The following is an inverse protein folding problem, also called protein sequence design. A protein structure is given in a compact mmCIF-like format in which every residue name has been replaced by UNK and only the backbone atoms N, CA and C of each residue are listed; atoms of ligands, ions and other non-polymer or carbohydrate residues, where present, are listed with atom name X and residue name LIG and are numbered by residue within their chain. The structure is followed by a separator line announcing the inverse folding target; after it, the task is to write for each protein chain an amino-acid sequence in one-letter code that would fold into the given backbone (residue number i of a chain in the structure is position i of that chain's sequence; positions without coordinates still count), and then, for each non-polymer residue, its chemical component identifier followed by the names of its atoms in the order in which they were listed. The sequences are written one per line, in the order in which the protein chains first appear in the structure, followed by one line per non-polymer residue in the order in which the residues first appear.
data_IF_837757226760
#
_entry.id   IF_837757226760
#
_cell.length_a   1.000
_cell.length_b   1.000
_cell.length_c   1.000
_cell.angle_alpha   90.00
_cell.angle_beta   90.00
_cell.angle_gamma   90.00
#
_symmetry.space_group_name_H-M   'P 1'
#
loop_
_entity.id
_entity.type
_entity.pdbx_description
1 polymer ?
#
# COMPACT_ATOMS: atom_id res chain seq x y z
N UNK A 1 -10.55 3.24 -1.96
CA UNK A 1 -11.32 1.90 -1.31
C UNK A 1 -13.31 2.51 -1.44
N UNK A 2 -13.52 1.84 -1.54
CA UNK A 2 -15.07 2.35 -2.71
C UNK A 2 -16.33 2.38 -1.39
N UNK A 3 -17.33 3.20 -1.65
CA UNK A 3 -18.79 3.21 -1.28
C UNK A 3 -19.26 1.85 -0.75
N UNK A 4 -18.76 0.61 -0.82
CA UNK A 4 -19.55 -0.54 -0.26
C UNK A 4 -19.57 -0.55 1.18
N UNK A 5 -20.36 -1.06 2.18
CA UNK A 5 -20.82 -0.92 3.28
C UNK A 5 -19.98 -2.54 3.91
N UNK A 6 -19.77 -2.63 4.95
CA UNK A 6 -18.81 -3.99 5.85
C UNK A 6 -19.93 -5.07 5.53
N UNK A 7 -20.90 -5.23 5.76
CA UNK A 7 -21.77 -6.10 5.29
C UNK A 7 -22.18 -6.80 3.79
N UNK A 8 -21.66 -5.87 2.87
CA UNK A 8 -21.85 -5.89 1.44
C UNK A 8 -20.48 -6.64 1.21
N UNK A 9 -19.48 -6.72 1.80
CA UNK A 9 -18.31 -7.32 1.59
C UNK A 9 -18.05 -8.94 2.36
N UNK A 10 -18.56 -8.82 3.39
CA UNK A 10 -19.19 -10.25 3.76
C UNK A 10 -20.33 -11.28 3.08
N UNK A 11 -20.95 -10.42 2.44
CA UNK A 11 -21.67 -11.01 1.34
C UNK A 11 -21.19 -11.81 0.49
N UNK A 12 -20.59 -10.84 -0.41
CA UNK A 12 -19.54 -11.03 -1.39
C UNK A 12 -18.61 -12.14 -1.06
N UNK A 13 -17.92 -12.76 -0.35
CA UNK A 13 -17.08 -13.17 0.53
C UNK A 13 -17.59 -14.54 0.89
N UNK A 14 -18.81 -14.56 1.32
CA UNK A 14 -19.86 -15.58 1.60
C UNK A 14 -20.01 -16.68 0.37
N UNK A 15 -20.58 -15.78 -0.89
CA UNK A 15 -20.73 -16.14 -2.49
C UNK A 15 -19.54 -16.54 -2.84
N UNK A 16 -18.07 -15.57 -2.50
CA UNK A 16 -16.75 -16.39 -3.41
C UNK A 16 -16.48 -17.56 -2.58
N UNK A 17 -16.60 -17.67 -1.34
CA UNK A 17 -15.75 -18.81 -0.63
C UNK A 17 -17.08 -19.92 -0.65
N UNK A 18 -18.14 -19.64 -0.54
CA UNK A 18 -19.19 -20.90 0.03
C UNK A 18 -20.05 -21.58 -1.73
N UNK A 19 -20.14 -20.62 -1.99
CA UNK A 19 -20.94 -20.74 -3.41
C UNK A 19 -20.55 -20.81 -4.47
N UNK A 20 -18.62 -20.81 -4.52
CA UNK A 20 -17.99 -20.46 -5.54
C UNK A 20 -18.35 -20.21 -6.57
N UNK A 21 -19.34 -18.59 -6.49
CA UNK A 21 -19.32 -17.12 -7.73
C UNK A 21 -18.09 -17.28 -8.24
N UNK A 22 -17.89 -16.92 -9.56
CA UNK A 22 -16.72 -16.41 -10.06
C UNK A 22 -16.48 -14.95 -9.40
N UNK A 23 -15.35 -14.52 -9.40
CA UNK A 23 -14.39 -13.11 -9.27
C UNK A 23 -14.86 -12.03 -10.19
N UNK A 24 -15.27 -12.61 -11.47
CA UNK A 24 -15.79 -12.34 -12.26
C UNK A 24 -17.51 -11.73 -12.85
N UNK A 25 -17.75 -13.02 -12.43
CA UNK A 25 -19.08 -12.96 -12.46
C UNK A 25 -19.56 -11.62 -11.06
N UNK A 26 -19.03 -11.50 -9.74
CA UNK A 26 -19.34 -10.93 -8.41
C UNK A 26 -19.03 -9.26 -8.87
N UNK A 27 -17.57 -9.15 -9.46
CA UNK A 27 -17.17 -7.87 -10.03
C UNK A 27 -18.25 -7.39 -11.14
N UNK A 28 -19.36 -8.07 -11.84
CA UNK A 28 -19.71 -7.98 -12.77
C UNK A 28 -21.36 -7.28 -11.86
N UNK A 29 -21.55 -8.38 -11.05
CA UNK A 29 -23.14 -8.20 -10.33
C UNK A 29 -23.14 -7.09 -9.12
N UNK A 30 -21.47 -6.69 -8.51
CA UNK A 30 -21.67 -5.52 -7.66
C UNK A 30 -20.60 -4.47 -8.35
N UNK A 31 -20.50 -4.37 -9.90
CA UNK A 31 -19.89 -3.07 -10.48
C UNK A 31 -19.01 -2.89 -10.17
N UNK A 32 -17.98 -3.70 -9.25
CA UNK A 32 -16.82 -3.90 -9.09
C UNK A 32 -15.77 -3.90 -9.88
N UNK A 33 -14.44 -3.10 -9.74
CA UNK A 33 -13.26 -3.13 -10.39
C UNK A 33 -12.66 -4.94 -10.23
N UNK A 34 -12.43 -5.64 -10.79
CA UNK A 34 -11.87 -6.76 -11.03
C UNK A 34 -10.54 -6.80 -10.05
N UNK A 35 -9.72 -6.30 -10.39
CA UNK A 35 -8.54 -5.96 -9.21
C UNK A 35 -8.66 -5.92 -7.99
N UNK A 36 -9.80 -4.85 -7.73
CA UNK A 36 -10.11 -4.68 -6.23
C UNK A 36 -10.14 -5.62 -5.30
N UNK A 37 -11.51 -6.18 -6.02
CA UNK A 37 -12.44 -7.30 -5.85
C UNK A 37 -11.67 -9.08 -5.55
N UNK A 38 -10.57 -9.01 -6.12
CA UNK A 38 -9.56 -10.60 -6.08
C UNK A 38 -8.41 -9.70 -4.82
N UNK A 39 -8.25 -8.57 -4.81
CA UNK A 39 -7.31 -8.16 -3.83
C UNK A 39 -8.05 -8.27 -2.35
N UNK A 40 -9.39 -8.21 -2.57
CA UNK A 40 -10.31 -7.67 -1.40
C UNK A 40 -10.55 -9.26 -0.54
N UNK A 41 -10.83 -10.02 -1.47
CA UNK A 41 -11.25 -11.36 -1.51
C UNK A 41 -10.02 -12.12 -0.54
N UNK A 42 -8.62 -12.28 -1.21
CA UNK A 42 -7.65 -12.75 -0.66
C UNK A 42 -7.07 -12.22 0.57
N UNK A 43 -7.38 -10.82 0.91
CA UNK A 43 -7.35 -9.89 2.01
C UNK A 43 -8.18 -10.50 3.19
N UNK A 44 -9.46 -10.76 3.20
CA UNK A 44 -10.38 -11.48 4.17
C UNK A 44 -9.79 -12.92 3.89
N UNK A 45 -9.64 -13.68 3.01
CA UNK A 45 -9.33 -15.09 3.22
C UNK A 45 -7.94 -15.44 4.14
N UNK A 46 -6.90 -14.16 3.91
CA UNK A 46 -5.49 -14.61 5.01
C UNK A 46 -5.87 -13.93 6.35
N UNK A 47 -6.83 -12.88 6.35
CA UNK A 47 -6.75 -12.08 7.71
C UNK A 47 -7.80 -12.18 8.28
N UNK A 48 -9.08 -12.89 7.65
CA UNK A 48 -10.39 -12.70 8.34
C UNK A 48 -11.15 -11.94 7.74
N UNK A 49 -12.33 -11.53 8.45
CA UNK A 49 -13.52 -10.51 8.24
C UNK A 49 -13.16 -9.42 9.23
N UNK A 50 -11.66 -9.50 10.40
CA UNK A 50 -11.76 -8.07 10.89
C UNK A 50 -10.97 -7.19 10.43
N UNK A 51 -10.45 -7.82 9.32
CA UNK A 51 -9.10 -6.63 8.38
C UNK A 51 -10.34 -5.93 8.00
N UNK A 52 -11.72 -5.76 7.62
CA UNK A 52 -12.52 -4.89 7.19
C UNK A 52 -13.16 -3.75 8.34
N UNK A 53 -12.85 -4.00 9.73
CA UNK A 53 -12.99 -3.68 10.70
C UNK A 53 -11.98 -2.46 11.01
N UNK A 54 -10.62 -2.89 10.54
CA UNK A 54 -9.23 -2.39 10.78
C UNK A 54 -9.24 -0.58 10.54
N UNK A 55 -9.25 0.24 11.56
CA UNK A 55 -8.77 1.77 11.66
C UNK A 55 -7.84 1.66 10.84
N UNK A 56 -7.70 3.23 10.17
CA UNK A 56 -6.62 3.97 9.25
C UNK A 56 -5.22 3.85 10.19
N UNK A 57 -4.34 2.94 10.17
CA UNK A 57 -3.51 2.61 10.90
C UNK A 57 -2.55 3.88 10.79
N UNK A 58 -1.82 4.40 11.57
CA UNK A 58 -0.58 5.37 11.35
C UNK A 58 0.66 4.24 11.27
N UNK A 59 1.90 4.65 10.48
CA UNK A 59 2.76 3.47 10.49
C UNK A 59 3.90 4.38 10.56
N UNK A 60 4.87 3.96 11.32
CA UNK A 60 5.67 4.82 11.62
C UNK A 60 7.09 4.59 10.77
N UNK A 61 8.20 5.59 10.66
CA UNK A 61 9.30 5.60 10.07
C UNK A 61 9.98 4.20 9.83
N UNK A 62 10.09 3.47 11.06
CA UNK A 62 10.90 2.53 10.76
C UNK A 62 10.20 1.14 10.29
N UNK A 63 9.11 1.17 10.20
CA UNK A 63 7.83 -0.09 9.61
C UNK A 63 8.07 0.45 8.18
N UNK A 64 7.77 1.91 7.64
CA UNK A 64 7.89 1.40 6.60
C UNK A 64 8.83 1.20 5.76
N UNK A 65 10.42 2.34 6.46
CA UNK A 65 11.37 1.79 5.92
C UNK A 65 11.48 0.38 5.00
N UNK A 66 11.36 -0.30 6.58
CA UNK A 66 11.50 -2.28 6.44
C UNK A 66 10.83 -2.76 5.38
N UNK A 67 9.54 -1.64 5.57
CA UNK A 67 8.39 -2.86 4.28
C UNK A 67 8.92 -2.35 2.94
N UNK A 68 9.90 -1.06 2.35
CA UNK A 68 10.26 -0.59 1.79
C UNK A 68 11.30 -1.30 1.13
N UNK A 69 12.35 -1.81 1.88
CA UNK A 69 13.00 -2.52 1.76
C UNK A 69 13.45 -3.96 1.59
N UNK A 70 12.20 -4.50 1.92
CA UNK A 70 11.59 -5.86 1.95
C UNK A 70 11.07 -5.89 0.37
N UNK A 71 10.14 -5.00 -0.01
CA UNK A 71 9.72 -4.63 -1.06
C UNK A 71 10.60 -4.51 -2.36
N UNK A 72 11.80 -3.68 -2.45
CA UNK A 72 12.92 -3.59 -3.33
C UNK A 72 14.12 -4.56 -2.67
N UNK A 73 14.27 -5.04 -2.31
CA UNK A 73 15.57 -5.91 -2.13
C UNK A 73 14.72 -7.92 -1.77
N UNK A 74 13.47 -7.78 -1.59
CA UNK A 74 13.12 -9.12 -1.63
C UNK A 74 12.36 -9.64 -2.32
N UNK A 75 12.46 -10.94 -2.60
CA UNK A 75 12.05 -11.96 -4.07
C UNK A 75 10.33 -12.25 -3.94
N UNK A 76 9.75 -11.20 -3.15
CA UNK A 76 8.15 -11.04 -2.76
C UNK A 76 7.51 -10.61 -3.50
N UNK A 77 6.60 -10.78 -5.02
CA UNK A 77 5.89 -10.13 -5.17
C UNK A 77 5.12 -8.59 -4.21
N UNK A 78 5.11 -7.20 -4.61
CA UNK A 78 4.25 -6.30 -4.24
C UNK A 78 2.92 -6.82 -3.41
N UNK A 79 2.64 -7.25 -4.31
CA UNK A 79 0.77 -8.27 -4.21
C UNK A 79 0.57 -8.71 -3.22
N UNK A 80 1.79 -9.93 -2.86
CA UNK A 80 1.83 -10.71 -1.94
C UNK A 80 2.61 -10.01 -0.54
N UNK A 81 3.40 -9.35 -0.56
CA UNK A 81 3.97 -8.32 0.42
C UNK A 81 2.79 -7.65 1.30
N UNK A 82 1.93 -7.08 0.24
CA UNK A 82 0.49 -6.16 0.75
C UNK A 82 -0.18 -6.88 1.67
N UNK A 83 -0.27 -7.93 0.56
CA UNK A 83 -1.07 -8.93 1.53
C UNK A 83 -0.86 -9.59 2.92
N UNK A 84 0.07 -9.93 3.19
CA UNK A 84 0.53 -10.33 4.05
C UNK A 84 0.77 -9.42 5.27
N UNK A 85 1.50 -7.96 4.86
CA UNK A 85 1.34 -6.72 5.61
C UNK A 85 0.06 -6.52 6.10
N UNK A 86 -1.07 -7.08 5.67
CA UNK A 86 -2.77 -6.57 5.94
C UNK A 86 -2.86 -5.32 5.45
N UNK A 87 -1.86 -5.05 4.09
CA UNK A 87 -2.64 -3.07 3.81
C UNK A 87 -4.13 -3.61 3.20
N UNK A 88 -4.45 -1.99 3.37
CA UNK A 88 -5.70 -1.91 2.06
C UNK A 88 -6.05 -2.32 0.84
N UNK A 89 -4.89 -1.74 0.43
CA UNK A 89 -4.37 -1.76 -1.26
C UNK A 89 -2.91 -1.99 -1.12
N UNK A 90 -2.78 -3.14 -2.44
CA UNK A 90 -1.27 -3.08 -3.54
C UNK A 90 -0.97 -1.28 -3.38
N UNK A 91 -1.98 -0.67 -3.67
CA UNK A 91 -1.53 1.06 -4.14
C UNK A 91 -0.65 1.66 -3.24
N UNK A 92 -1.42 1.38 -1.64
CA UNK A 92 -0.75 2.12 -0.72
C UNK A 92 1.14 1.61 -0.37
N UNK A 93 1.52 0.13 -0.75
CA UNK A 93 2.97 -0.01 -1.29
C UNK A 93 3.77 0.89 -1.99
N UNK A 94 2.76 0.67 -3.30
CA UNK A 94 3.06 1.53 -4.08
C UNK A 94 3.48 3.05 -4.31
N UNK A 95 2.91 3.62 -3.77
CA UNK A 95 2.92 4.92 -3.09
C UNK A 95 4.12 5.24 -2.14
N UNK A 96 4.17 4.32 -1.74
CA UNK A 96 5.48 4.39 -0.69
C UNK A 96 6.61 4.52 -0.81
N UNK A 97 6.72 3.39 -1.73
CA UNK A 97 7.93 3.05 -3.02
C UNK A 97 8.52 4.54 -3.97
N UNK A 98 7.07 4.72 -4.37
CA UNK A 98 6.95 6.11 -5.46
C UNK A 98 7.57 7.01 -4.64
N UNK A 99 7.33 7.48 -3.52
CA UNK A 99 7.93 8.57 -2.73
C UNK A 99 9.40 8.31 -2.09
N UNK A 100 9.29 7.17 -1.80
CA UNK A 100 10.85 6.83 -1.59
C UNK A 100 11.70 7.29 -2.51
N UNK A 101 11.56 6.64 -4.04
CA UNK A 101 12.70 7.25 -4.91
C UNK A 101 12.46 8.60 -5.08
N UNK A 102 11.63 9.33 -4.79
CA UNK A 102 11.23 10.81 -5.30
C UNK A 102 12.03 11.72 -4.54
N UNK A 103 12.06 11.37 -3.02
CA UNK A 103 12.66 11.66 -2.07
C UNK A 103 14.49 11.06 -1.75
N UNK A 104 14.72 10.32 -2.35
CA UNK A 104 16.35 10.39 -2.66
C UNK A 104 16.96 9.06 -1.82
N UNK A 105 15.57 7.67 -1.95
CA UNK A 105 15.81 6.69 -0.99
C UNK A 105 15.87 7.35 0.66
N UNK A 106 15.28 8.30 1.34
CA UNK A 106 14.76 8.57 2.51
C UNK A 106 13.48 8.50 2.69
N UNK A 107 12.76 8.19 4.40
CA UNK A 107 10.91 7.90 4.47
C UNK A 107 11.27 9.27 5.06
N UNK A 108 10.04 9.95 4.18
CA UNK A 108 9.37 10.95 5.22
C UNK A 108 8.53 10.92 5.30
N UNK A 109 7.80 11.33 6.73
CA UNK A 109 6.62 10.90 7.61
C UNK A 109 5.90 12.51 7.04
N UNK A 110 5.16 12.70 6.46
CA UNK A 110 4.69 13.84 6.28
C UNK A 110 3.27 13.76 7.27
N UNK A 111 3.33 15.34 7.89
CA UNK A 111 2.14 15.95 8.60
C UNK A 111 0.63 15.22 7.98
N UNK A 112 -0.30 14.72 8.73
CA UNK A 112 -1.50 14.39 8.42
C UNK A 112 -2.36 15.73 8.48
N UNK A 113 -2.84 16.53 7.22
CA UNK A 113 -3.66 17.32 6.57
C UNK A 113 -3.27 18.22 5.47
N UNK A 114 -4.03 18.91 5.11
CA UNK A 114 -3.79 20.26 4.43
C UNK A 114 -2.78 20.95 5.04
N UNK A 115 -1.69 20.87 4.11
CA UNK A 115 -0.92 21.99 4.76
C UNK A 115 -1.22 23.44 4.07
N UNK A 116 -0.91 24.32 5.32
CA UNK A 116 -1.23 26.01 4.92
C UNK A 116 -0.96 26.38 3.86
N UNK A 117 -1.66 26.95 3.28
CA UNK A 117 -1.26 27.91 2.06
C UNK A 117 0.38 28.28 2.09
N UNK A 118 0.57 29.13 3.17
CA UNK A 118 2.03 29.38 3.25
C UNK A 118 2.98 28.16 3.28
N UNK A 119 2.59 27.44 4.21
CA UNK A 119 3.85 25.97 3.89
C UNK A 119 3.85 25.54 2.09
N UNK A 120 2.89 25.78 1.87
CA UNK A 120 2.86 24.75 0.38
C UNK A 120 4.14 25.75 -0.47
N UNK A 121 4.64 27.22 -0.50
CA UNK A 121 5.31 27.96 -0.66
C UNK A 121 6.76 27.30 -0.16
N UNK A 122 6.90 26.92 0.74
CA UNK A 122 8.01 26.23 1.31
C UNK A 122 8.59 25.08 1.02
N UNK A 123 7.93 24.28 0.85
CA UNK A 123 7.69 22.50 0.52
C UNK A 123 8.05 22.96 -0.78
N UNK A 124 8.12 23.63 -2.09
CA UNK A 124 8.45 23.75 -3.45
C UNK A 124 9.80 23.96 -2.75
N UNK A 125 10.38 25.19 -2.04
CA UNK A 125 11.79 25.25 -2.20
C UNK A 125 12.95 24.27 -1.85
N UNK A 126 12.00 23.26 -0.90
CA UNK A 126 12.81 22.32 0.07
C UNK A 126 13.24 20.79 -0.59
N UNK A 127 13.31 20.92 -2.09
CA UNK A 127 13.71 19.59 -2.83
C UNK A 127 15.08 19.08 -2.67
N UNK A 128 16.09 19.85 -1.66
CA UNK A 128 17.47 19.58 -1.47
C UNK A 128 17.69 19.07 -0.09
N UNK A 129 16.56 17.94 0.32
CA UNK A 129 17.33 17.04 1.54
C UNK A 129 18.32 16.60 1.47
N UNK A 130 19.20 16.97 2.53
CA UNK A 130 20.45 16.52 3.17
C UNK A 130 20.72 15.29 2.93
N UNK A 131 22.16 14.71 2.49
CA UNK A 131 22.54 13.71 1.54
C UNK A 131 23.34 13.06 3.08
N UNK A 132 21.75 11.92 2.89
CA UNK A 132 21.68 10.95 3.93
C UNK A 132 23.13 9.91 3.34
N UNK A 133 24.15 9.57 4.11
CA UNK A 133 24.81 8.39 3.34
C UNK A 133 24.48 7.34 3.62
N UNK A 134 23.30 6.91 4.52
CA UNK A 134 22.77 5.61 4.02
C UNK A 134 21.70 5.61 3.12
N UNK A 135 21.40 6.18 2.34
CA UNK A 135 20.29 6.65 1.55
C UNK A 135 21.52 6.90 0.45
N UNK A 136 22.32 6.76 0.34
CA UNK A 136 23.11 6.52 -1.21
C UNK A 136 23.84 5.09 -1.25
N UNK A 137 24.18 4.62 0.06
CA UNK A 137 24.29 3.25 0.28
C UNK A 137 23.62 2.42 -0.17
N UNK A 138 21.85 2.88 -0.09
CA UNK A 138 20.68 2.04 -0.51
C UNK A 138 20.85 2.92 -1.95
N UNK A 139 21.34 3.67 -2.40
CA UNK A 139 21.06 3.22 -4.08
C UNK A 139 21.59 2.56 -4.89
N UNK A 140 22.93 2.57 -4.03
CA UNK A 140 24.03 1.80 -4.90
C UNK A 140 23.41 0.32 -5.11
N UNK A 141 22.71 -0.12 -3.97
CA UNK A 141 22.42 -1.67 -3.08
C UNK A 141 21.33 -1.58 -4.24
N UNK A 142 19.97 -0.92 -4.83
CA UNK A 142 19.13 -0.95 -5.76
C UNK A 142 19.89 -1.13 -7.32
N UNK A 143 20.70 -0.30 -7.20
CA UNK A 143 21.65 -0.23 -8.46
C UNK A 143 22.30 -1.68 -9.05
N UNK A 144 22.87 -1.97 -8.11
CA UNK A 144 23.54 -3.62 -8.28
C UNK A 144 22.22 -4.88 -8.35
N UNK A 145 21.31 -4.19 -7.94
CA UNK A 145 20.42 -5.70 -8.02
C UNK A 145 19.08 -5.55 -9.12
N UNK A 146 19.49 -4.40 -9.76
CA UNK A 146 18.82 -4.24 -11.19
C UNK A 146 19.46 -4.90 -12.70
N UNK A 147 20.28 -5.39 -12.31
CA UNK A 147 21.47 -6.08 -13.35
C UNK A 147 21.55 -7.31 -13.43
#
# INVERSE_FOLDING_TARGET
MSKFNKEQKIEIYHKWKDENISISQLAKAYRMNLANLDYMLRLIDMHGIEILTTKNQSYSKEFKQRTIEQAIFGNKPYLQLSLELGFKSIGMLNNWIREYKKNGYNVIIKQKGRPARDQRKAEISQGTGERDPAAERRKLAIAYCER
#
